data_IF_722533984020
#
_entry.id   IF_722533984020
#
_cell.length_a   1.000
_cell.length_b   1.000
_cell.length_c   1.000
_cell.angle_alpha   90.00
_cell.angle_beta   90.00
_cell.angle_gamma   90.00
#
_symmetry.space_group_name_H-M   'P 1'
#
loop_
_entity.id
_entity.type
_entity.pdbx_description
1 polymer ?
#
# COMPACT_ATOMS: atom_id res chain seq x y z
N UNK A 1 -76.08 8.47 0.48
CA UNK A 1 -75.69 8.16 0.50
C UNK A 1 -74.23 8.54 0.25
N UNK A 2 -73.55 9.27 1.43
CA UNK A 2 -72.53 10.02 1.30
C UNK A 2 -71.01 9.14 0.89
N UNK A 3 -70.15 9.09 -0.24
CA UNK A 3 -69.12 9.40 -0.56
C UNK A 3 -68.22 10.18 0.54
N UNK A 4 -67.31 9.88 1.46
CA UNK A 4 -66.08 10.90 2.32
C UNK A 4 -64.67 10.27 1.26
N UNK A 5 -64.20 11.44 0.15
CA UNK A 5 -63.10 11.36 -0.28
C UNK A 5 -62.03 11.55 0.97
N UNK A 6 -61.18 10.70 0.88
CA UNK A 6 -59.90 10.91 1.45
C UNK A 6 -58.88 10.87 0.91
N UNK A 7 -57.91 12.26 0.91
CA UNK A 7 -56.99 12.40 0.12
C UNK A 7 -55.86 12.24 0.45
N UNK A 8 -54.92 11.34 -0.94
CA UNK A 8 -54.05 10.51 -0.37
C UNK A 8 -52.74 11.80 -0.48
N UNK A 9 -51.96 11.65 1.05
CA UNK A 9 -51.02 12.30 1.01
C UNK A 9 -49.89 11.92 0.76
N UNK A 10 -49.77 11.85 -0.94
CA UNK A 10 -48.52 11.22 -1.49
C UNK A 10 -46.75 11.57 -0.46
N UNK A 11 -46.43 10.97 0.14
CA UNK A 11 -45.18 11.15 0.90
C UNK A 11 -43.53 10.67 -0.02
N UNK A 12 -43.51 12.12 -0.20
CA UNK A 12 -42.23 12.80 -1.05
C UNK A 12 -40.97 12.06 -0.67
N UNK A 13 -40.59 11.02 -0.44
CA UNK A 13 -39.38 10.38 -0.19
C UNK A 13 -38.30 10.92 -1.44
N UNK A 14 -37.99 12.52 -0.78
CA UNK A 14 -36.74 13.09 -0.95
C UNK A 14 -35.57 12.01 -1.13
N UNK A 15 -35.04 11.52 -2.46
CA UNK A 15 -33.74 10.51 -2.32
C UNK A 15 -32.33 11.85 -2.20
N UNK A 16 -31.90 12.65 -1.31
CA UNK A 16 -31.05 13.04 -1.00
C UNK A 16 -29.73 12.81 -2.20
N UNK A 17 -29.53 13.17 -3.10
CA UNK A 17 -27.89 12.59 -4.17
C UNK A 17 -26.93 13.22 -3.34
N UNK A 18 -25.86 12.48 -2.67
CA UNK A 18 -24.98 12.54 -2.29
C UNK A 18 -24.37 13.92 -2.96
N UNK A 19 -23.94 15.03 -2.11
CA UNK A 19 -23.03 15.99 -2.94
C UNK A 19 -21.91 15.97 -3.19
N UNK A 20 -21.56 16.51 -4.49
CA UNK A 20 -19.90 16.54 -4.96
C UNK A 20 -19.41 16.66 -3.74
N UNK A 21 -19.45 17.43 -2.63
CA UNK A 21 -18.40 17.65 -1.46
C UNK A 21 -18.02 16.34 -0.76
N UNK A 22 -18.72 15.11 -0.75
CA UNK A 22 -18.52 14.35 0.08
C UNK A 22 -17.16 13.21 -0.31
N UNK A 23 -16.44 14.01 -1.28
CA UNK A 23 -15.76 12.92 -2.31
C UNK A 23 -14.16 13.07 -2.03
N UNK A 24 -13.99 13.93 -1.40
CA UNK A 24 -12.49 14.39 -0.80
C UNK A 24 -12.33 14.56 1.18
N UNK A 25 -12.80 12.61 1.49
CA UNK A 25 -12.17 12.92 2.56
C UNK A 25 -11.10 12.97 2.98
N UNK A 26 -10.47 13.50 4.10
CA UNK A 26 -9.49 13.73 4.80
C UNK A 26 -8.87 12.65 4.82
N UNK A 27 -7.55 12.06 4.67
CA UNK A 27 -6.81 10.98 5.45
C UNK A 27 -7.72 10.50 6.55
N UNK A 28 -8.50 9.59 6.31
CA UNK A 28 -9.06 9.55 7.75
C UNK A 28 -8.32 8.87 9.17
N UNK A 29 -7.96 9.75 9.59
CA UNK A 29 -6.31 9.59 10.64
C UNK A 29 -7.24 8.61 11.72
N UNK A 30 -8.19 8.90 12.19
CA UNK A 30 -8.84 7.45 13.36
C UNK A 30 -8.77 6.34 12.67
N UNK A 31 -9.06 5.91 11.08
CA UNK A 31 -9.38 4.90 10.54
C UNK A 31 -7.75 4.26 9.95
N UNK A 32 -7.02 5.11 10.06
CA UNK A 32 -5.30 5.00 9.65
C UNK A 32 -4.66 4.61 11.09
N UNK A 33 -4.55 5.35 12.39
CA UNK A 33 -4.40 4.89 13.58
C UNK A 33 -5.15 3.45 14.69
N UNK A 34 -6.29 3.61 14.02
CA UNK A 34 -6.88 2.16 14.19
C UNK A 34 -6.00 0.71 13.81
N UNK A 35 -6.01 1.38 12.57
CA UNK A 35 -5.62 -0.44 11.47
C UNK A 35 -3.98 -0.15 11.93
N UNK A 36 -3.23 0.60 12.59
CA UNK A 36 -1.81 1.05 13.15
C UNK A 36 -1.60 0.26 14.67
N UNK A 37 -3.21 0.45 15.24
CA UNK A 37 -3.02 -0.26 16.42
C UNK A 37 -3.35 -2.24 16.57
N UNK A 38 -4.42 -2.50 15.58
CA UNK A 38 -4.53 -3.81 14.91
C UNK A 38 -3.16 -4.07 14.51
N UNK A 39 -2.55 -3.97 13.83
CA UNK A 39 -1.38 -4.28 13.62
C UNK A 39 -0.02 -4.53 14.24
N UNK A 40 -0.06 -3.69 15.61
CA UNK A 40 0.52 -3.64 16.70
C UNK A 40 0.34 -4.61 17.70
N UNK A 41 -1.20 -4.80 17.75
CA UNK A 41 -1.61 -5.52 18.42
C UNK A 41 -2.63 -7.09 17.95
N UNK A 42 -2.35 -7.43 16.65
CA UNK A 42 -2.34 -8.65 16.23
C UNK A 42 -3.77 -8.51 16.35
N UNK A 43 -4.99 -7.30 16.46
CA UNK A 43 -6.13 -7.93 16.36
C UNK A 43 -6.99 -8.21 14.94
N UNK A 44 -7.18 -9.31 15.21
CA UNK A 44 -7.85 -9.90 13.44
C UNK A 44 -7.10 -9.77 12.36
N UNK A 45 -6.30 -9.59 12.71
CA UNK A 45 -4.51 -9.66 11.26
C UNK A 45 -3.29 -9.86 12.83
N UNK A 46 -2.62 -10.50 11.31
CA UNK A 46 -1.01 -10.54 11.60
C UNK A 46 -0.34 -9.81 12.68
N UNK A 47 0.21 -9.70 13.64
CA UNK A 47 0.85 -8.97 13.81
C UNK A 47 2.17 -8.39 13.61
N UNK A 48 2.58 -7.21 13.11
CA UNK A 48 3.35 -6.17 12.27
C UNK A 48 3.76 -5.09 12.92
N UNK A 49 4.98 -4.86 13.85
CA UNK A 49 5.51 -3.51 14.54
C UNK A 49 5.66 -2.88 13.47
N UNK A 50 6.32 -3.29 12.11
CA UNK A 50 7.04 -2.05 11.00
C UNK A 50 5.83 -1.46 10.33
N UNK A 51 4.69 -2.14 10.06
CA UNK A 51 3.40 -1.95 9.73
C UNK A 51 3.04 -0.71 10.58
N UNK A 52 2.68 -1.17 11.91
CA UNK A 52 1.95 -0.12 12.71
C UNK A 52 3.12 0.94 12.98
N UNK A 53 4.44 1.11 13.34
CA UNK A 53 5.05 1.95 13.12
C UNK A 53 4.60 3.04 11.91
N UNK A 54 5.04 3.12 10.80
CA UNK A 54 4.32 3.51 9.12
C UNK A 54 3.53 4.11 9.50
N UNK A 55 2.06 3.36 9.62
CA UNK A 55 0.98 3.97 10.16
C UNK A 55 1.05 4.85 10.86
N UNK A 56 1.31 4.85 12.26
CA UNK A 56 1.52 5.90 13.23
C UNK A 56 2.15 6.98 12.76
N UNK A 57 2.92 6.64 12.37
CA UNK A 57 4.08 7.80 11.65
C UNK A 57 2.99 8.68 10.66
N UNK A 58 2.92 8.15 9.74
CA UNK A 58 1.56 9.18 8.65
C UNK A 58 0.62 9.92 9.67
N UNK A 59 -0.18 8.92 10.31
CA UNK A 59 -1.36 9.52 11.24
C UNK A 59 -0.79 10.91 12.65
N UNK A 60 0.72 10.31 12.73
CA UNK A 60 1.16 11.58 13.72
C UNK A 60 1.94 12.90 13.07
N UNK A 61 2.18 12.92 11.74
CA UNK A 61 2.68 14.09 11.09
C UNK A 61 1.66 14.62 10.74
N UNK A 62 0.56 14.34 10.25
CA UNK A 62 -0.69 14.90 10.17
C UNK A 62 -1.28 15.45 11.19
N UNK A 63 -0.88 15.14 12.24
CA UNK A 63 -1.31 15.91 13.69
C UNK A 63 -2.27 15.02 14.23
N UNK A 64 -2.22 13.85 14.34
CA UNK A 64 -3.59 12.68 15.27
C UNK A 64 -1.91 12.43 16.25
N UNK A 65 -2.88 13.09 17.36
CA UNK A 65 -2.36 12.77 18.95
C UNK A 65 -2.10 11.49 19.35
N UNK A 66 -3.28 10.58 19.22
CA UNK A 66 -3.16 9.47 19.67
C UNK A 66 -1.93 8.56 18.92
N UNK A 67 -1.64 9.02 17.54
CA UNK A 67 -0.44 8.12 16.67
C UNK A 67 0.70 8.70 17.19
N UNK A 68 0.82 9.82 17.86
CA UNK A 68 2.29 10.26 18.37
C UNK A 68 2.48 9.74 19.68
N UNK A 69 1.57 9.47 20.20
CA UNK A 69 1.82 8.53 21.76
C UNK A 69 2.03 7.03 21.27
N UNK A 70 1.49 7.25 20.25
CA UNK A 70 1.66 5.32 20.32
C UNK A 70 2.89 5.37 19.66
N UNK A 71 3.81 6.23 18.77
CA UNK A 71 5.08 5.94 18.40
C UNK A 71 5.85 6.65 19.42
N UNK A 72 5.90 7.44 20.38
CA UNK A 72 6.07 7.74 21.59
C UNK A 72 6.41 6.38 22.44
N UNK A 73 5.29 5.52 22.85
CA UNK A 73 5.38 4.24 23.16
C UNK A 73 6.11 3.11 22.81
N UNK A 74 6.57 2.99 21.35
CA UNK A 74 7.10 2.22 20.58
C UNK A 74 8.43 2.29 20.99
N UNK A 75 8.90 3.57 20.68
CA UNK A 75 10.09 4.25 21.06
C UNK A 75 10.76 3.96 22.44
N UNK A 76 9.91 3.77 23.35
CA UNK A 76 9.93 3.89 24.72
C UNK A 76 10.03 2.11 24.85
N UNK A 77 9.15 1.17 24.48
CA UNK A 77 9.88 0.26 25.15
C UNK A 77 10.36 -0.55 23.80
N UNK A 78 10.85 -0.13 22.71
CA UNK A 78 11.72 -0.44 21.56
C UNK A 78 10.77 -2.13 21.28
N UNK A 79 9.31 -1.70 20.67
CA UNK A 79 8.54 -2.29 19.69
C UNK A 79 8.40 -1.90 18.27
N UNK A 80 9.19 -2.88 18.07
CA UNK A 80 9.16 -2.78 15.73
C UNK A 80 10.49 -1.72 15.56
N UNK A 81 11.17 -0.77 16.80
CA UNK A 81 12.21 0.06 16.65
C UNK A 81 13.08 0.02 17.41
N UNK A 82 14.44 -0.16 17.24
CA UNK A 82 15.09 0.78 19.00
C UNK A 82 14.90 1.48 19.91
N UNK A 83 15.24 0.83 21.44
CA UNK A 83 13.97 1.82 22.34
C UNK A 83 15.33 3.11 22.19
N UNK A 84 14.65 3.93 22.29
CA UNK A 84 15.26 5.07 22.21
C UNK A 84 14.17 6.20 22.83
N UNK A 85 15.06 6.76 24.85
CA UNK A 85 14.07 7.36 25.06
C UNK A 85 13.88 9.10 24.40
N UNK A 86 15.15 9.54 24.12
CA UNK A 86 14.87 10.82 23.58
C UNK A 86 13.71 10.69 21.90
N UNK A 87 14.19 9.59 21.56
CA UNK A 87 12.92 9.79 20.11
C UNK A 87 11.41 9.55 21.10
N UNK A 88 11.05 8.64 21.97
CA UNK A 88 10.51 8.50 22.35
C UNK A 88 9.41 10.24 23.70
N UNK A 89 10.33 10.83 23.78
CA UNK A 89 10.22 12.03 24.80
C UNK A 89 9.43 12.74 23.52
N UNK A 90 10.18 12.75 22.61
CA UNK A 90 10.16 13.69 21.01
C UNK A 90 8.48 13.63 20.59
N UNK A 91 8.34 12.32 20.80
CA UNK A 91 6.37 11.85 20.71
C UNK A 91 5.75 11.81 21.43
N UNK A 92 6.13 11.87 22.74
CA UNK A 92 5.04 12.18 23.72
C UNK A 92 4.89 13.84 23.63
N UNK A 93 5.55 14.38 23.77
CA UNK A 93 5.80 16.08 24.04
C UNK A 93 5.15 15.95 22.55
N UNK A 94 4.86 15.96 21.42
CA UNK A 94 4.13 16.16 20.38
C UNK A 94 2.68 15.68 20.10
N UNK A 95 2.09 14.34 21.32
CA UNK A 95 1.48 14.16 20.95
C UNK A 95 0.60 14.91 22.46
N UNK A 96 1.11 15.48 23.93
CA UNK A 96 0.84 16.58 24.94
C UNK A 96 0.56 17.93 24.15
N UNK A 97 1.07 18.37 23.32
CA UNK A 97 1.58 19.55 22.42
C UNK A 97 -0.22 19.73 22.18
N UNK A 98 -0.58 18.76 21.48
CA UNK A 98 -1.91 18.36 20.86
C UNK A 98 -3.26 17.74 21.96
N UNK A 99 -2.79 17.78 22.94
CA UNK A 99 -3.67 17.76 24.18
C UNK A 99 -3.86 16.01 24.76
N UNK A 100 -2.84 15.14 24.44
CA UNK A 100 -3.16 14.08 24.95
C UNK A 100 -2.18 13.85 26.68
N UNK A 101 -3.83 13.72 27.40
CA UNK A 101 -3.02 13.63 28.85
C UNK A 101 -2.40 12.47 29.37
N UNK A 102 -2.67 11.01 28.43
CA UNK A 102 -1.65 10.27 28.64
C UNK A 102 0.08 10.27 28.43
N UNK A 103 -0.24 10.95 27.33
CA UNK A 103 1.59 11.91 26.80
C UNK A 103 1.99 12.92 28.05
N UNK A 104 1.31 13.79 28.61
CA UNK A 104 1.43 14.64 29.55
C UNK A 104 2.01 13.85 30.77
N UNK A 105 1.18 12.92 31.28
CA UNK A 105 1.90 11.98 32.00
C UNK A 105 3.26 11.38 32.24
N UNK A 106 3.30 10.85 30.69
CA UNK A 106 4.91 10.60 30.87
C UNK A 106 5.78 11.06 30.68
N UNK A 107 5.78 12.47 29.94
CA UNK A 107 6.61 13.56 30.32
C UNK A 107 7.23 14.01 31.53
N UNK A 108 6.25 13.75 32.47
CA UNK A 108 6.32 14.69 33.77
C UNK A 108 7.13 13.29 34.39
N UNK A 109 7.20 11.79 33.86
CA UNK A 109 7.69 10.81 34.55
C UNK A 109 9.61 11.39 34.15
N UNK A 110 10.00 11.30 32.90
CA UNK A 110 10.36 11.11 31.98
C UNK A 110 11.50 12.64 31.60
N UNK A 111 10.94 13.51 31.89
CA UNK A 111 11.39 14.98 31.60
C UNK A 111 11.25 15.34 30.15
N UNK A 112 11.35 16.09 29.27
CA UNK A 112 11.20 16.80 28.51
C UNK A 112 12.74 16.44 27.90
N UNK A 113 12.80 15.59 26.75
CA UNK A 113 14.45 15.65 25.82
C UNK A 113 14.05 16.83 24.73
N UNK A 114 15.46 16.97 24.12
CA UNK A 114 15.59 18.27 23.72
C UNK A 114 14.60 17.65 21.95
N UNK A 115 14.28 18.97 21.52
CA UNK A 115 13.35 18.22 20.03
C UNK A 115 14.82 17.60 19.17
N UNK A 116 14.22 16.45 18.64
CA UNK A 116 14.91 15.55 17.88
C UNK A 116 14.19 14.95 17.06
N UNK A 117 14.54 15.34 15.44
CA UNK A 117 13.48 14.93 14.42
C UNK A 117 14.13 13.49 14.24
N UNK A 118 12.63 12.80 14.10
CA UNK A 118 12.70 10.80 14.16
C UNK A 118 13.44 10.58 12.56
N UNK A 119 14.48 10.06 12.34
CA UNK A 119 14.95 10.07 11.35
C UNK A 119 14.16 8.79 10.55
N UNK A 120 13.23 7.93 11.21
CA UNK A 120 12.76 6.57 11.07
C UNK A 120 11.47 7.09 10.64
N UNK A 121 10.69 8.10 10.63
CA UNK A 121 9.24 9.00 10.73
C UNK A 121 9.58 10.57 9.81
N UNK A 122 10.06 10.11 9.18
CA UNK A 122 9.90 11.26 7.93
C UNK A 122 8.67 11.53 6.99
N UNK A 123 8.24 12.97 6.62
CA UNK A 123 7.03 13.17 5.69
C UNK A 123 7.68 12.87 4.64
N UNK A 124 7.53 11.30 3.70
CA UNK A 124 8.02 10.94 2.32
C UNK A 124 7.96 12.62 1.57
N UNK A 125 9.18 13.32 0.97
CA UNK A 125 8.63 14.49 0.00
C UNK A 125 7.70 14.54 -0.78
N UNK A 126 6.75 15.41 -0.23
CA UNK A 126 5.36 15.32 -1.03
C UNK A 126 5.67 15.65 -2.80
N UNK A 127 5.69 14.98 -3.43
CA UNK A 127 5.51 14.80 -5.08
C UNK A 127 4.49 15.09 -5.38
N UNK A 128 4.14 16.71 -5.32
CA UNK A 128 2.68 17.05 -5.81
C UNK A 128 2.56 16.81 -7.41
N UNK A 129 1.97 14.81 -6.94
CA UNK A 129 1.58 14.84 -8.25
C UNK A 129 0.26 15.15 -8.64
N UNK A 130 -0.13 16.12 -9.79
CA UNK A 130 -1.28 16.72 -10.57
C UNK A 130 -2.07 14.80 -11.04
N UNK A 131 -2.80 14.65 -9.73
CA UNK A 131 -3.58 13.01 -9.91
C UNK A 131 -4.70 13.68 -10.29
N UNK A 132 -4.87 13.23 -11.67
CA UNK A 132 -6.33 13.73 -12.58
C UNK A 132 -6.68 12.18 -12.56
N UNK A 133 -6.35 10.91 -11.19
CA UNK A 133 -6.87 9.91 -11.13
C UNK A 133 -8.11 9.80 -9.53
N UNK A 134 -8.80 9.39 -9.68
CA UNK A 134 -9.89 9.90 -8.26
C UNK A 134 -9.49 8.31 -7.74
N UNK A 135 -8.43 7.71 -7.40
CA UNK A 135 -8.49 6.71 -7.25
C UNK A 135 -7.67 6.46 -6.12
N UNK A 136 -8.34 6.51 -4.68
CA UNK A 136 -7.90 6.85 -3.23
C UNK A 136 -6.81 5.57 -3.02
N UNK A 137 -7.09 4.53 -3.73
CA UNK A 137 -5.79 3.48 -3.47
C UNK A 137 -4.34 3.67 -4.10
N UNK A 138 -4.76 4.36 -5.19
CA UNK A 138 -3.45 4.10 -6.15
C UNK A 138 -2.42 5.06 -5.62
N UNK A 139 -2.35 5.99 -4.78
CA UNK A 139 -1.65 7.24 -3.82
C UNK A 139 -0.63 6.08 -2.89
N UNK A 140 -2.00 5.00 -2.20
CA UNK A 140 -1.07 4.46 -0.88
C UNK A 140 -0.31 3.47 -1.86
N UNK A 141 -1.27 2.51 -2.77
CA UNK A 141 -0.10 1.57 -3.61
C UNK A 141 1.31 2.16 -4.64
N UNK A 142 0.75 3.30 -5.09
CA UNK A 142 2.26 3.93 -5.88
C UNK A 142 3.35 4.44 -4.49
N UNK A 143 3.21 4.61 -3.00
CA UNK A 143 4.45 4.73 -2.46
C UNK A 143 5.01 3.95 -2.15
N UNK A 144 4.05 2.36 -1.76
CA UNK A 144 5.04 1.11 -1.27
C UNK A 144 5.56 0.88 -2.84
N UNK A 145 5.09 0.63 -3.98
CA UNK A 145 5.24 0.51 -5.28
C UNK A 145 7.00 1.78 -5.57
N UNK A 146 7.10 2.85 -5.22
CA UNK A 146 8.22 3.95 -5.30
C UNK A 146 9.61 2.79 -4.03
N UNK A 147 9.14 2.42 -3.02
CA UNK A 147 9.77 2.00 -2.17
C UNK A 147 10.56 0.67 -2.55
N UNK A 148 9.40 -0.34 -2.98
CA UNK A 148 9.65 -1.69 -3.26
C UNK A 148 10.64 -1.96 -4.74
N UNK A 149 9.83 -1.31 -5.74
CA UNK A 149 10.15 -1.52 -7.22
C UNK A 149 12.03 -1.50 -7.26
N UNK A 150 12.68 -0.30 -6.90
CA UNK A 150 13.58 0.02 -6.51
C UNK A 150 14.66 -1.20 -6.17
N UNK A 151 14.38 -1.74 -4.99
CA UNK A 151 15.19 -2.71 -4.59
C UNK A 151 15.10 -3.93 -5.52
N UNK A 152 14.70 -4.64 -5.81
CA UNK A 152 14.27 -5.51 -6.84
C UNK A 152 15.08 -4.95 -8.35
N UNK A 153 15.61 -3.65 -8.35
CA UNK A 153 15.75 -2.78 -9.55
C UNK A 153 15.22 -2.71 -11.12
N UNK A 154 13.61 -2.30 -10.48
CA UNK A 154 12.56 -2.93 -11.62
C UNK A 154 12.09 -1.20 -11.64
N UNK A 155 11.24 -0.67 -12.41
CA UNK A 155 11.27 0.62 -13.05
C UNK A 155 9.22 0.41 -11.60
N UNK A 156 9.21 1.71 -11.27
CA UNK A 156 8.20 1.89 -10.26
C UNK A 156 7.12 1.92 -11.61
N UNK A 157 7.18 2.54 -12.68
CA UNK A 157 6.12 2.88 -13.25
C UNK A 157 5.55 1.20 -13.91
N UNK A 158 6.27 0.70 -14.31
CA UNK A 158 6.30 -1.06 -14.74
C UNK A 158 5.32 -1.52 -13.61
N UNK A 159 5.74 -1.68 -12.33
CA UNK A 159 4.71 -2.29 -11.64
C UNK A 159 3.39 -1.75 -11.56
N UNK A 160 3.01 -0.53 -11.53
CA UNK A 160 2.23 0.22 -11.37
C UNK A 160 1.39 -0.28 -12.56
N UNK A 161 1.79 -0.05 -14.10
CA UNK A 161 0.73 -0.50 -15.32
C UNK A 161 -0.01 -2.24 -14.61
N UNK A 162 0.99 -2.49 -14.24
CA UNK A 162 0.94 -4.48 -13.88
C UNK A 162 -0.35 -4.02 -12.84
N UNK A 163 0.05 -3.71 -11.81
CA UNK A 163 -1.01 -3.53 -10.76
C UNK A 163 -2.36 -2.82 -11.14
N UNK A 164 -2.75 -1.59 -12.06
CA UNK A 164 -3.38 -1.22 -12.99
C UNK A 164 -4.03 -2.53 -13.93
N UNK A 165 -3.78 -3.27 -14.61
CA UNK A 165 -4.05 -4.07 -15.49
C UNK A 165 -4.60 -5.13 -14.62
N UNK A 166 -4.24 -5.85 -13.61
CA UNK A 166 -4.82 -6.93 -12.71
C UNK A 166 -6.09 -6.93 -11.41
N UNK A 167 -5.87 -5.34 -11.12
CA UNK A 167 -6.75 -5.29 -9.96
C UNK A 167 -7.30 -3.45 -9.65
N UNK A 168 -7.08 -2.80 -10.77
CA UNK A 168 -7.26 -1.65 -10.87
C UNK A 168 -7.01 -1.36 -9.88
N UNK A 169 -5.68 -1.43 -8.93
CA UNK A 169 -4.99 -0.70 -7.51
C UNK A 169 -6.67 -1.32 -6.33
N UNK A 170 -7.49 -2.40 -6.58
CA UNK A 170 -8.04 -2.86 -5.19
C UNK A 170 -7.36 -4.22 -4.51
N UNK A 171 -7.04 -3.67 -3.43
CA UNK A 171 -6.09 -4.83 -2.75
C UNK A 171 -6.98 -6.27 -2.68
N UNK A 172 -8.31 -6.19 -2.36
CA UNK A 172 -8.85 -7.00 -2.14
C UNK A 172 -9.50 -7.75 -3.41
N UNK A 173 -9.19 -7.48 -4.34
CA UNK A 173 -9.22 -8.19 -5.83
C UNK A 173 -8.69 -9.69 -5.61
N UNK A 174 -10.07 -10.71 -5.82
CA UNK A 174 -10.16 -11.96 -6.45
C UNK A 174 -10.74 -12.60 -7.75
N UNK A 175 -9.46 -12.94 -8.34
CA UNK A 175 -10.12 -13.60 -9.80
C UNK A 175 -10.97 -14.79 -9.52
N UNK A 176 -11.70 -15.49 -10.46
CA UNK A 176 -12.00 -16.42 -10.87
C UNK A 176 -10.90 -17.87 -10.45
N UNK A 177 -10.14 -17.74 -10.44
CA UNK A 177 -8.42 -18.55 -11.04
C UNK A 177 -7.38 -19.08 -9.59
N UNK A 178 -8.73 -17.98 -8.70
CA UNK A 178 -7.78 -17.75 -7.14
C UNK A 178 -6.64 -16.51 -6.84
N UNK A 179 -6.31 -16.04 -8.10
CA UNK A 179 -5.46 -14.62 -7.89
C UNK A 179 -5.89 -13.50 -6.84
N UNK A 180 -5.44 -13.44 -6.35
CA UNK A 180 -5.46 -12.22 -5.44
C UNK A 180 -4.43 -11.43 -4.94
N UNK A 181 -5.31 -10.22 -4.58
CA UNK A 181 -4.74 -9.13 -4.64
C UNK A 181 -4.02 -7.79 -5.56
N UNK A 182 -3.48 -7.01 -5.16
CA UNK A 182 -3.08 -5.96 -5.93
C UNK A 182 -2.65 -6.35 -7.67
N UNK A 183 -1.45 -7.34 -7.21
CA UNK A 183 -1.15 -8.04 -8.59
C UNK A 183 -1.61 -9.07 -9.20
N UNK A 184 -2.56 -9.34 -8.57
CA UNK A 184 -3.37 -11.26 -8.74
C UNK A 184 -1.84 -12.26 -8.77
N UNK A 185 -1.57 -12.45 -7.38
CA UNK A 185 -1.17 -13.46 -7.30
C UNK A 185 -1.64 -14.98 -7.09
N UNK A 186 -1.70 -16.16 -8.06
CA UNK A 186 -2.35 -17.19 -7.65
C UNK A 186 -1.41 -17.82 -6.60
N UNK A 187 -1.67 -18.98 -5.54
CA UNK A 187 -0.97 -19.31 -4.63
C UNK A 187 0.16 -19.82 -4.83
N UNK A 188 0.35 -20.57 -5.75
CA UNK A 188 1.79 -21.11 -6.61
C UNK A 188 2.55 -19.84 -6.47
N UNK A 189 2.35 -19.05 -6.99
CA UNK A 189 2.98 -17.61 -7.35
C UNK A 189 3.97 -17.43 -5.87
N UNK A 190 2.76 -17.05 -5.21
CA UNK A 190 2.92 -16.72 -3.84
C UNK A 190 3.69 -17.00 -2.99
N UNK A 191 3.50 -18.60 -3.07
CA UNK A 191 4.74 -19.87 -2.47
C UNK A 191 6.18 -19.96 -3.23
N UNK A 192 6.14 -19.32 -4.49
CA UNK A 192 7.31 -19.74 -5.01
C UNK A 192 8.19 -18.47 -4.54
N UNK A 193 7.98 -17.25 -3.95
CA UNK A 193 7.98 -15.82 -4.12
C UNK A 193 8.03 -15.66 -2.39
N UNK A 194 7.77 -16.88 -2.15
CA UNK A 194 7.78 -16.60 -0.08
C UNK A 194 7.00 -15.62 0.56
N UNK A 195 5.89 -15.45 -0.40
CA UNK A 195 4.70 -14.40 0.26
C UNK A 195 3.96 -15.79 1.14
N UNK A 196 4.00 -15.52 2.30
CA UNK A 196 2.60 -15.49 3.44
C UNK A 196 1.68 -15.32 3.30
N UNK A 197 1.46 -13.94 2.89
CA UNK A 197 -0.25 -13.29 2.91
C UNK A 197 -0.43 -12.85 1.85
N UNK A 198 -1.09 -13.13 0.40
CA UNK A 198 -0.85 -12.40 -0.59
C UNK A 198 -2.32 -11.61 -0.40
N UNK A 199 -2.70 -11.44 0.58
CA UNK A 199 -3.94 -10.50 0.77
C UNK A 199 -3.10 -9.26 1.79
N UNK A 200 -1.72 -9.13 2.00
CA UNK A 200 -1.20 -8.10 2.52
C UNK A 200 -0.67 -7.50 1.48
N UNK A 201 -1.52 -5.92 1.33
CA UNK A 201 -0.75 -5.37 -0.19
C UNK A 201 0.83 -5.17 -0.08
N UNK A 202 1.48 -4.89 0.89
CA UNK A 202 2.79 -4.84 0.50
C UNK A 202 3.81 -6.41 0.51
N UNK A 203 3.12 -7.05 0.86
CA UNK A 203 3.56 -8.36 0.98
C UNK A 203 3.37 -8.94 -0.65
N UNK A 204 2.04 -8.59 -1.13
CA UNK A 204 1.85 -8.49 -2.42
C UNK A 204 2.46 -8.37 -3.45
N UNK A 205 2.69 -6.79 -3.25
CA UNK A 205 3.30 -6.26 -4.28
C UNK A 205 4.65 -6.81 -4.29
N UNK A 206 5.71 -7.16 -3.07
CA UNK A 206 6.89 -7.78 -3.20
C UNK A 206 6.96 -9.03 -3.99
N UNK A 207 6.03 -9.79 -3.75
CA UNK A 207 5.59 -11.30 -4.65
C UNK A 207 5.32 -10.73 -6.05
N UNK A 208 4.49 -10.18 -6.23
CA UNK A 208 4.40 -9.53 -7.67
C UNK A 208 5.82 -8.80 -8.42
N UNK A 209 6.49 -8.02 -7.67
CA UNK A 209 7.48 -7.63 -7.97
C UNK A 209 9.21 -8.36 -8.35
N UNK A 210 9.21 -9.56 -7.19
CA UNK A 210 10.14 -10.63 -7.17
C UNK A 210 9.45 -11.57 -9.09
N UNK A 211 8.36 -11.82 -8.60
CA UNK A 211 8.23 -12.08 -10.19
C UNK A 211 8.14 -11.51 -11.43
N UNK A 212 8.10 -10.51 -11.41
CA UNK A 212 8.50 -9.34 -12.56
C UNK A 212 10.05 -9.67 -13.27
N UNK A 213 11.31 -9.23 -11.80
CA UNK A 213 12.27 -9.17 -11.94
C UNK A 213 13.06 -10.86 -12.61
N UNK A 214 12.06 -11.42 -11.73
CA UNK A 214 12.60 -13.17 -12.56
C UNK A 214 12.08 -12.77 -13.79
N UNK A 215 11.42 -12.61 -14.08
CA UNK A 215 10.51 -12.72 -15.57
C UNK A 215 11.72 -11.57 -16.69
N UNK A 216 11.86 -10.55 -15.97
CA UNK A 216 12.96 -9.48 -16.81
C UNK A 216 14.39 -10.11 -16.92
N UNK A 217 14.66 -10.84 -16.21
CA UNK A 217 16.13 -11.87 -16.55
C UNK A 217 15.77 -13.00 -17.07
N UNK A 218 14.48 -13.69 -17.39
CA UNK A 218 14.26 -14.49 -18.04
C UNK A 218 14.08 -14.15 -19.44
N UNK A 219 13.67 -13.50 -19.64
CA UNK A 219 13.52 -12.91 -21.10
C UNK A 219 14.31 -11.76 -21.66
N UNK A 220 15.49 -11.36 -20.96
CA UNK A 220 16.70 -10.34 -21.07
C UNK A 220 15.79 -8.86 -21.38
N UNK A 221 14.85 -8.37 -20.20
CA UNK A 221 13.97 -7.44 -20.74
C UNK A 221 13.15 -7.21 -21.08
N UNK A 222 13.00 -7.97 -22.21
CA UNK A 222 12.08 -8.21 -23.48
C UNK A 222 10.57 -8.03 -22.64
N UNK A 223 10.18 -6.76 -22.57
CA UNK A 223 8.76 -6.06 -21.76
C UNK A 223 7.56 -6.58 -22.25
N UNK A 224 7.63 -7.03 -23.00
CA UNK A 224 6.39 -7.76 -24.15
C UNK A 224 5.98 -9.16 -23.82
N UNK A 225 7.42 -10.10 -23.49
CA UNK A 225 7.43 -11.15 -23.12
C UNK A 225 7.30 -11.38 -21.81
N UNK A 226 7.69 -10.56 -21.13
CA UNK A 226 7.78 -10.48 -19.60
C UNK A 226 6.09 -10.37 -19.00
N UNK A 227 5.49 -9.38 -19.86
CA UNK A 227 3.82 -9.04 -19.48
C UNK A 227 3.22 -10.27 -20.06
N UNK A 228 3.28 -10.73 -21.31
CA UNK A 228 3.02 -12.33 -21.53
C UNK A 228 3.22 -13.22 -20.85
N UNK A 229 4.58 -13.34 -20.21
CA UNK A 229 4.68 -14.47 -18.98
C UNK A 229 3.80 -14.35 -17.69
N UNK A 230 3.96 -13.04 -17.55
CA UNK A 230 3.15 -12.81 -15.96
C UNK A 230 1.57 -12.88 -16.13
N UNK A 231 1.26 -12.99 -17.40
CA UNK A 231 -0.19 -13.13 -17.33
C UNK A 231 -0.83 -15.18 -18.28
N UNK A 232 -0.09 -15.05 -18.66
CA UNK A 232 0.04 -16.67 -19.33
C UNK A 232 1.15 -17.67 -18.75
N UNK A 233 1.75 -17.27 -17.84
CA UNK A 233 3.10 -18.09 -17.20
C UNK A 233 3.88 -18.08 -18.56
N UNK A 234 5.10 -18.17 -18.14
CA UNK A 234 6.45 -18.04 -18.74
C UNK A 234 6.37 -19.56 -19.54
N UNK A 235 6.38 -20.33 -19.37
CA UNK A 235 6.48 -21.77 -20.23
C UNK A 235 5.37 -22.25 -21.46
N UNK A 236 4.09 -20.67 -21.44
CA UNK A 236 3.57 -20.57 -22.06
C UNK A 236 4.34 -19.99 -23.71
N UNK A 237 4.83 -18.68 -22.92
CA UNK A 237 5.70 -17.88 -23.89
C UNK A 237 7.13 -18.45 -25.03
N UNK A 238 7.90 -19.57 -23.51
CA UNK A 238 8.35 -20.54 -24.03
C UNK A 238 8.21 -21.52 -25.12
N UNK A 239 6.61 -22.05 -25.30
CA UNK A 239 6.31 -22.89 -26.04
C UNK A 239 5.73 -22.42 -27.53
N UNK A 240 5.53 -20.55 -27.77
CA UNK A 240 5.05 -20.52 -28.52
C UNK A 240 6.09 -19.54 -29.07
N UNK A 241 7.30 -18.98 -28.61
CA UNK A 241 8.53 -18.38 -28.50
C UNK A 241 8.31 -17.03 -28.92
N UNK A 242 7.39 -16.76 -28.35
CA UNK A 242 6.67 -15.40 -28.41
C UNK A 242 5.45 -15.07 -27.60
N UNK A 243 4.62 -14.09 -27.91
CA UNK A 243 3.27 -13.85 -27.30
C UNK A 243 2.65 -14.72 -27.79
N UNK A 244 1.43 -15.67 -26.57
CA UNK A 244 1.29 -16.44 -26.88
C UNK A 244 0.08 -16.28 -27.53
N UNK A 245 -1.17 -17.35 -28.66
CA UNK A 245 -1.95 -16.50 -29.54
C UNK A 245 -3.62 -16.09 -28.65
N UNK A 246 -3.24 -16.03 -27.33
CA UNK A 246 -4.24 -16.17 -26.73
C UNK A 246 -5.17 -14.55 -26.55
N UNK A 247 -6.49 -14.43 -27.07
CA UNK A 247 -6.80 -12.80 -26.76
C UNK A 247 -6.94 -12.23 -25.91
N UNK A 248 -6.92 -12.88 -24.51
CA UNK A 248 -6.27 -12.36 -23.26
C UNK A 248 -4.96 -11.83 -22.83
N UNK A 249 -4.08 -12.58 -23.84
CA UNK A 249 -2.58 -12.19 -23.02
C UNK A 249 -2.47 -11.50 -23.99
N UNK A 250 -2.29 -11.48 -25.20
CA UNK A 250 -2.64 -10.16 -26.10
C UNK A 250 -3.38 -8.96 -25.72
N UNK A 251 -4.45 -8.61 -25.08
CA UNK A 251 -4.80 -7.28 -24.71
C UNK A 251 -3.90 -7.42 -23.53
N UNK A 252 -3.61 -7.90 -22.87
CA UNK A 252 -2.78 -7.64 -21.38
C UNK A 252 -1.87 -6.82 -21.79
N UNK A 253 -1.21 -7.80 -22.62
CA UNK A 253 0.13 -6.73 -23.44
C UNK A 253 0.14 -5.54 -24.08
N UNK A 254 -0.55 -5.45 -25.09
CA UNK A 254 -1.23 -3.95 -25.53
C UNK A 254 -1.68 -3.37 -24.80
N UNK A 255 -2.34 -3.44 -23.83
CA UNK A 255 -2.65 -2.47 -22.78
C UNK A 255 -2.50 -2.15 -21.51
N UNK A 256 -0.92 -2.90 -21.22
CA UNK A 256 -0.05 -2.52 -20.20
C UNK A 256 1.04 -1.56 -21.14
N UNK A 257 1.53 -2.24 -22.05
CA UNK A 257 2.53 -0.76 -23.52
C UNK A 257 1.62 0.16 -23.71
N UNK A 258 0.35 0.69 -23.47
CA UNK A 258 -0.06 2.25 -23.83
C UNK A 258 -0.13 2.76 -22.49
N UNK A 259 0.23 2.21 -21.72
CA UNK A 259 0.75 2.91 -20.31
C UNK A 259 2.29 2.68 -20.14
N UNK A 260 2.65 1.69 -20.27
CA UNK A 260 4.04 1.93 -20.21
C UNK A 260 4.93 1.52 -21.47
N UNK A 261 5.28 2.50 -22.38
CA UNK A 261 5.77 2.49 -23.95
C UNK A 261 6.89 1.93 -23.72
N UNK A 262 8.04 1.49 -23.30
CA UNK A 262 9.05 1.06 -23.62
C UNK A 262 9.00 -0.49 -23.76
N UNK A 263 9.51 -0.67 -24.43
CA UNK A 263 9.54 -2.09 -25.33
C UNK A 263 11.08 -3.33 -24.75
N UNK A 264 11.61 -2.50 -23.88
CA UNK A 264 13.03 -2.85 -23.36
C UNK A 264 12.90 -2.30 -21.52
N UNK A 265 13.07 -3.18 -20.55
CA UNK A 265 13.60 -2.74 -19.57
C UNK A 265 15.12 -2.77 -19.23
N UNK A 266 16.03 -2.57 -18.37
CA UNK A 266 17.24 -2.97 -18.01
C UNK A 266 17.39 -4.30 -17.09
N UNK A 267 18.41 -5.43 -17.55
CA UNK A 267 18.15 -6.23 -16.60
C UNK A 267 18.41 -6.40 -15.46
N UNK A 268 17.46 -6.70 -14.45
CA UNK A 268 18.08 -6.52 -12.74
C UNK A 268 18.82 -7.34 -12.46
N UNK A 269 19.54 -6.57 -11.07
CA UNK A 269 20.74 -7.82 -10.63
C UNK A 269 20.80 -9.03 -10.13
N UNK A 270 21.28 -9.70 -10.30
CA UNK A 270 20.94 -11.33 -9.90
C UNK A 270 20.45 -11.19 -8.64
N UNK A 271 20.18 -11.14 -7.76
CA UNK A 271 19.69 -11.06 -6.30
C UNK A 271 19.54 -9.40 -6.42
N UNK A 272 18.16 -9.00 -5.75
CA UNK A 272 17.57 -8.05 -5.06
C UNK A 272 18.78 -7.06 -4.26
N UNK A 273 18.89 -6.07 -4.55
CA UNK A 273 19.88 -4.82 -3.96
C UNK A 273 19.69 -5.32 -2.09
N UNK A 274 20.69 -6.14 -1.38
CA UNK A 274 20.60 -6.19 0.07
C UNK A 274 21.32 -4.67 0.39
N UNK A 275 21.98 -3.87 -0.30
CA UNK A 275 22.03 -2.46 0.56
C UNK A 275 21.28 -1.34 0.65
N UNK A 276 19.98 -1.57 -0.31
CA UNK A 276 18.77 -0.77 -0.19
C UNK A 276 18.14 -1.65 1.27
N UNK A 277 18.89 -1.24 2.23
CA UNK A 277 17.77 -1.65 3.43
C UNK A 277 16.51 -0.62 3.57
N UNK A 278 15.73 -1.23 2.54
CA UNK A 278 13.98 -1.09 2.88
C UNK A 278 13.87 -1.57 4.35
N UNK A 279 14.62 -0.75 5.42
CA UNK A 279 14.25 -1.16 6.70
C UNK A 279 12.78 -1.23 6.52
N UNK A 280 12.22 -1.98 5.96
CA UNK A 280 10.53 -2.26 6.28
C UNK A 280 11.13 -3.05 7.74
N UNK A 281 11.74 -2.27 8.40
CA UNK A 281 11.92 -3.01 10.03
C UNK A 281 10.65 -4.08 10.16
N UNK A 282 10.68 -4.85 10.34
CA UNK A 282 10.06 -5.97 10.67
C UNK A 282 9.26 -5.79 11.97
#
# INVERSE_FOLDING_TARGET
MNLKYFPLIGLLLATATPSAADVASPLNLAQLRQTAADFEHGRGIKQDYGLAFEMYCKAALAGDSESAYGLGFMYFNGRGVKRDLPLASHWFKQAADRGDHHAQTMLSRFGDAPATEDPACHPEPVVTVTVTDNNPNRQIVEAWVNQIAPVYGIDPQLVMAVIKAESAFNPTALSGKNAQGLMQLIPETAERFGIKDAWNPVQNIKGGTAYLHWLLRHFEGKVDLVLAAYNAGEKAVERYKGIPPYAETQNYVKQILAWYPNATHPIPPQSPQKNLVIEVKT
#
